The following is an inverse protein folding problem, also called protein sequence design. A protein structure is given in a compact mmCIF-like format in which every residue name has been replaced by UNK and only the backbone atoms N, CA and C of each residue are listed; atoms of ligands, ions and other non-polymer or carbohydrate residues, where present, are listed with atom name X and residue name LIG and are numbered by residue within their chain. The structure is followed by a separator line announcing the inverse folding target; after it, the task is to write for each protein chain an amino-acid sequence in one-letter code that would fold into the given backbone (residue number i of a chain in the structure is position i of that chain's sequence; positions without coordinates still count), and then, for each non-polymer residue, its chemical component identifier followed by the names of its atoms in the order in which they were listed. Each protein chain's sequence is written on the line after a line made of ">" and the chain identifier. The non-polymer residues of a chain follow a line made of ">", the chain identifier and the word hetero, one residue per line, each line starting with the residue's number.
data_IF_153406064209
#
_entry.id   IF_153406064209
#
_cell.length_a   1.000
_cell.length_b   1.000
_cell.length_c   1.000
_cell.angle_alpha   90.00
_cell.angle_beta   90.00
_cell.angle_gamma   90.00
#
_symmetry.space_group_name_H-M   'P 1'
#
loop_
_entity.id
_entity.type
_entity.pdbx_description
1 polymer ?
#
# COMPACT_ATOMS: atom_id res chain seq x y z
N UNK A 1 -4.40 13.28 -9.02
CA UNK A 1 -3.03 12.87 -9.01
C UNK A 1 -3.08 11.70 -8.08
N UNK A 2 -2.57 10.66 -8.71
CA UNK A 2 -2.27 9.51 -8.08
C UNK A 2 -1.20 9.39 -7.05
N UNK A 3 -1.16 10.01 -5.87
CA UNK A 3 -0.24 9.89 -4.94
C UNK A 3 0.39 8.70 -4.42
N UNK A 4 1.63 8.59 -3.96
CA UNK A 4 1.59 7.20 -3.61
C UNK A 4 3.03 7.50 -2.48
N UNK A 5 3.07 7.52 -0.91
CA UNK A 5 3.98 7.43 -0.20
C UNK A 5 4.44 6.24 0.67
N UNK A 6 6.04 5.54 0.22
CA UNK A 6 6.55 5.05 1.25
C UNK A 6 7.12 5.71 2.31
N UNK A 7 7.02 5.00 3.41
CA UNK A 7 7.91 5.66 4.54
C UNK A 7 8.24 4.14 5.72
N UNK A 8 9.86 4.79 6.04
CA UNK A 8 10.43 3.61 6.94
C UNK A 8 11.18 4.57 8.13
N UNK A 9 10.59 4.51 9.30
CA UNK A 9 11.27 4.90 10.28
C UNK A 9 12.52 4.46 10.90
N UNK A 10 13.99 4.62 10.91
CA UNK A 10 14.57 4.22 11.33
C UNK A 10 14.65 3.36 12.67
N UNK A 11 14.68 2.28 13.05
CA UNK A 11 14.42 1.12 14.16
C UNK A 11 12.79 0.63 14.16
N UNK A 12 11.86 0.91 13.21
CA UNK A 12 10.61 0.54 12.98
C UNK A 12 10.58 -0.85 12.34
N UNK A 13 9.85 -1.81 13.02
CA UNK A 13 9.68 -3.18 12.09
C UNK A 13 8.98 -3.28 10.67
N UNK A 14 8.48 -1.93 10.48
CA UNK A 14 7.79 -1.98 9.40
C UNK A 14 7.79 -1.07 8.22
N UNK A 15 7.42 -1.38 6.91
CA UNK A 15 7.39 -0.21 6.10
C UNK A 15 5.97 -0.07 5.86
N UNK A 16 5.31 1.31 5.70
CA UNK A 16 4.31 2.02 5.52
C UNK A 16 4.26 2.70 4.25
N UNK A 17 3.06 1.99 3.65
CA UNK A 17 2.47 2.92 2.36
C UNK A 17 1.51 3.28 2.33
N UNK A 18 1.01 4.60 1.79
CA UNK A 18 0.09 4.76 1.37
C UNK A 18 -0.05 5.64 0.31
N UNK A 19 -1.42 5.00 -0.36
CA UNK A 19 -1.57 5.56 -1.75
C UNK A 19 -2.80 6.02 -2.15
N UNK A 20 -3.60 6.80 -2.61
CA UNK A 20 -4.98 7.49 -3.33
C UNK A 20 -4.64 6.82 -4.82
N UNK A 21 -6.20 6.78 -4.91
CA UNK A 21 -6.37 6.57 -6.48
C UNK A 21 -7.71 7.19 -6.44
N UNK A 22 -7.81 8.36 -7.65
CA UNK A 22 -8.90 9.03 -8.10
C UNK A 22 -9.28 8.91 -9.11
N UNK A 23 -10.18 8.72 -9.65
CA UNK A 23 -11.09 8.27 -10.98
C UNK A 23 -12.31 9.13 -10.70
N UNK A 24 -12.21 10.08 -11.43
CA UNK A 24 -13.22 11.13 -11.16
C UNK A 24 -14.66 10.69 -12.23
N UNK A 25 -14.35 10.13 -13.58
CA UNK A 25 -15.08 9.55 -14.22
C UNK A 25 -15.98 8.72 -13.78
N UNK A 26 -15.80 7.91 -13.05
CA UNK A 26 -16.06 6.41 -12.36
C UNK A 26 -16.85 6.66 -11.10
N UNK A 27 -16.46 7.97 -10.68
CA UNK A 27 -16.89 8.68 -8.77
C UNK A 27 -16.56 7.36 -7.88
N UNK A 28 -14.05 7.35 -8.37
CA UNK A 28 -14.04 6.63 -7.10
C UNK A 28 -13.06 7.94 -7.00
N UNK A 29 -12.67 7.80 -5.34
CA UNK A 29 -11.62 8.22 -4.57
C UNK A 29 -11.38 7.24 -3.25
N UNK A 30 -10.38 6.42 -3.25
CA UNK A 30 -10.15 5.28 -2.94
C UNK A 30 -8.78 5.78 -2.46
N UNK A 31 -8.35 5.61 -0.85
CA UNK A 31 -7.31 6.00 -0.28
C UNK A 31 -7.00 3.75 0.62
N UNK A 32 -5.86 3.97 -0.20
CA UNK A 32 -5.10 2.45 0.51
C UNK A 32 -3.95 2.62 1.17
N UNK A 33 -3.95 2.09 2.74
CA UNK A 33 -2.92 1.56 3.30
C UNK A 33 -2.48 0.86 3.80
N UNK A 34 -0.91 0.34 3.11
CA UNK A 34 -0.66 -0.92 3.16
C UNK A 34 0.57 -1.01 4.31
N UNK A 35 0.88 -1.97 5.06
CA UNK A 35 2.18 -2.24 6.02
C UNK A 35 2.76 -3.42 5.46
N UNK A 36 3.85 -3.40 5.32
CA UNK A 36 5.10 -4.83 5.44
C UNK A 36 5.83 -5.12 6.64
N UNK A 37 5.87 -6.33 7.40
CA UNK A 37 7.18 -6.12 8.27
C UNK A 37 8.32 -6.45 7.32
N UNK A 38 9.72 -5.31 7.99
CA UNK A 38 11.28 -5.35 7.69
C UNK A 38 11.13 -7.17 7.43
N UNK A 39 10.86 -8.11 8.41
CA UNK A 39 10.81 -9.67 8.39
C UNK A 39 10.09 -10.00 7.20
N UNK A 40 9.58 -9.79 6.81
CA UNK A 40 8.60 -10.09 5.79
C UNK A 40 9.14 -10.11 4.26
N UNK A 41 9.40 -11.20 3.53
CA UNK A 41 9.15 -11.33 2.09
C UNK A 41 8.72 -10.28 1.55
N UNK A 42 9.49 -9.63 0.07
CA UNK A 42 9.10 -8.92 -0.71
C UNK A 42 7.58 -10.07 -1.19
N UNK A 43 8.12 -11.02 -1.86
CA UNK A 43 7.24 -11.73 -2.65
C UNK A 43 5.88 -12.28 -1.76
N UNK A 44 5.77 -12.49 -0.61
CA UNK A 44 4.76 -12.76 0.56
C UNK A 44 4.23 -11.28 0.58
N UNK A 45 4.40 -10.23 1.10
CA UNK A 45 3.63 -9.01 0.60
C UNK A 45 2.77 -8.97 -0.12
N UNK A 46 3.48 -9.43 -1.51
CA UNK A 46 3.16 -8.90 -2.68
C UNK A 46 1.92 -9.96 -3.04
N UNK A 47 2.04 -11.19 -2.55
CA UNK A 47 0.76 -12.13 -2.68
C UNK A 47 -0.19 -11.47 -1.48
N UNK A 48 -0.21 -10.78 -0.64
CA UNK A 48 -0.93 -10.06 0.13
C UNK A 48 -2.01 -9.20 -0.29
N UNK A 49 -0.95 -8.41 -1.46
CA UNK A 49 -2.00 -7.22 -1.93
C UNK A 49 -2.73 -7.59 -3.44
N UNK A 50 -1.84 -8.70 -3.75
CA UNK A 50 -2.75 -9.34 -5.15
C UNK A 50 -4.46 -9.71 -4.48
N UNK A 51 -4.29 -10.52 -3.22
CA UNK A 51 -5.76 -11.59 -2.13
C UNK A 51 -6.62 -9.83 -2.61
N UNK A 52 -6.16 -8.91 -1.83
CA UNK A 52 -6.73 -8.24 -1.04
C UNK A 52 -7.31 -6.46 -1.56
N UNK A 53 -6.70 -6.40 -2.69
CA UNK A 53 -6.84 -5.03 -3.72
C UNK A 53 -7.63 -5.61 -5.10
N UNK A 54 -7.52 -6.84 -5.66
CA UNK A 54 -8.42 -7.33 -6.43
C UNK A 54 -9.80 -7.96 -5.96
N UNK A 55 -10.50 -7.48 -4.51
CA UNK A 55 -11.53 -7.80 -4.04
C UNK A 55 -12.56 -6.45 -4.22
#
# INVERSE_FOLDING_TARGET
>A
MNEAFLWHKQGAETFDFSFRYVEPELKVDRPFNLVRKVSEPVENFLKRLDVNLHK
#
